data_IF_938512079409
#
_entry.id   IF_938512079409
#
_cell.length_a   1.000
_cell.length_b   1.000
_cell.length_c   1.000
_cell.angle_alpha   90.00
_cell.angle_beta   90.00
_cell.angle_gamma   90.00
#
_symmetry.space_group_name_H-M   'P 1'
#
loop_
_entity.id
_entity.type
_entity.pdbx_description
1 polymer ?
#
# COMPACT_ATOMS: atom_id res chain seq x y z
N UNK A 1 23.91 5.49 -14.33
CA UNK A 1 22.68 5.66 -14.25
C UNK A 1 21.40 5.16 -14.74
N UNK A 2 20.57 5.07 -13.39
CA UNK A 2 20.12 3.85 -13.37
C UNK A 2 18.64 4.31 -13.62
N UNK A 3 18.05 3.51 -15.06
CA UNK A 3 16.79 3.92 -15.78
C UNK A 3 15.77 3.24 -14.74
N UNK A 4 14.66 4.50 -14.43
CA UNK A 4 13.62 3.52 -13.72
C UNK A 4 12.69 3.45 -14.18
N UNK A 5 11.95 2.06 -14.03
CA UNK A 5 10.66 1.87 -15.40
C UNK A 5 9.86 2.98 -15.03
N UNK A 6 9.40 3.35 -16.68
CA UNK A 6 8.56 3.94 -16.53
C UNK A 6 7.30 3.70 -16.30
N UNK A 7 6.53 4.67 -15.27
CA UNK A 7 5.41 4.65 -14.50
C UNK A 7 4.22 4.08 -15.69
N UNK A 8 3.25 3.53 -15.11
CA UNK A 8 1.84 3.54 -16.58
C UNK A 8 1.20 4.47 -15.87
N UNK A 9 0.71 5.50 -16.82
CA UNK A 9 0.30 6.31 -16.81
C UNK A 9 -1.09 6.68 -16.35
N UNK A 10 -1.50 7.08 -14.73
CA UNK A 10 -2.49 7.23 -14.32
C UNK A 10 -3.23 7.80 -15.29
N UNK A 11 -4.44 7.33 -15.90
CA UNK A 11 -5.18 7.78 -16.81
C UNK A 11 -5.58 9.68 -16.82
N UNK A 12 -4.64 10.73 -17.37
CA UNK A 12 -4.54 11.58 -17.32
C UNK A 12 -5.83 12.25 -17.77
N UNK A 13 -6.44 11.68 -18.11
CA UNK A 13 -7.79 12.68 -19.58
C UNK A 13 -9.28 11.83 -19.25
N UNK A 14 -10.03 12.70 -19.17
CA UNK A 14 -11.43 12.04 -18.79
C UNK A 14 -11.37 10.85 -20.55
N UNK A 15 -11.92 9.63 -20.08
CA UNK A 15 -11.89 8.44 -21.34
C UNK A 15 -13.34 8.97 -22.12
N UNK A 16 -14.14 10.15 -21.89
CA UNK A 16 -15.18 11.08 -22.99
C UNK A 16 -14.92 12.47 -22.60
N UNK A 17 -14.81 12.95 -23.80
CA UNK A 17 -14.70 14.42 -23.83
C UNK A 17 -15.82 15.10 -24.01
N UNK A 18 -17.23 14.48 -23.61
CA UNK A 18 -18.24 15.25 -23.74
C UNK A 18 -18.34 16.24 -22.56
N UNK A 19 -18.93 17.24 -22.44
CA UNK A 19 -19.76 18.40 -21.36
C UNK A 19 -19.73 17.44 -19.91
N UNK A 20 -20.86 16.44 -20.19
CA UNK A 20 -20.74 15.23 -18.72
C UNK A 20 -19.75 14.67 -18.13
N UNK A 21 -18.94 14.06 -19.57
CA UNK A 21 -17.85 13.44 -19.06
C UNK A 21 -16.66 14.22 -18.41
N UNK A 22 -16.57 15.67 -19.04
CA UNK A 22 -15.56 16.69 -18.33
C UNK A 22 -16.12 16.68 -17.30
N UNK A 23 -17.27 16.96 -16.75
CA UNK A 23 -17.84 17.40 -15.33
C UNK A 23 -17.29 16.23 -14.38
N UNK A 24 -18.13 14.94 -14.70
CA UNK A 24 -17.83 13.97 -13.46
C UNK A 24 -16.36 13.77 -13.36
N UNK A 25 -15.35 13.73 -13.96
CA UNK A 25 -14.03 14.01 -14.00
C UNK A 25 -13.47 15.19 -13.28
N UNK A 26 -14.18 16.26 -13.43
CA UNK A 26 -13.47 16.91 -12.49
C UNK A 26 -14.06 17.44 -10.83
N UNK A 27 -15.24 16.29 -11.02
CA UNK A 27 -15.73 16.12 -9.57
C UNK A 27 -14.76 15.05 -8.87
N UNK A 28 -14.50 13.79 -10.00
CA UNK A 28 -13.56 13.06 -8.95
C UNK A 28 -12.54 13.84 -8.48
N UNK A 29 -11.18 14.91 -9.57
CA UNK A 29 -10.29 14.97 -9.84
C UNK A 29 -10.86 16.53 -8.17
N UNK A 30 -11.35 17.15 -7.77
CA UNK A 30 -11.60 18.00 -6.44
C UNK A 30 -12.38 17.30 -5.65
N UNK A 31 -12.43 15.35 -5.59
CA UNK A 31 -12.61 14.71 -4.45
C UNK A 31 -11.49 14.26 -3.86
N UNK A 32 -10.25 13.89 -4.89
CA UNK A 32 -9.26 13.19 -5.11
C UNK A 32 -8.09 14.48 -4.06
N UNK A 33 -7.99 16.14 -4.59
CA UNK A 33 -7.66 17.02 -4.33
C UNK A 33 -8.20 17.75 -2.77
N UNK A 34 -9.54 17.12 -2.56
CA UNK A 34 -10.24 17.16 -0.96
C UNK A 34 -10.07 16.27 -0.24
N UNK A 35 -9.49 15.16 -0.60
CA UNK A 35 -9.02 13.99 0.11
C UNK A 35 -7.81 13.94 0.50
N UNK A 36 -6.90 14.52 -0.50
CA UNK A 36 -5.37 15.33 -0.04
C UNK A 36 -5.63 15.88 1.35
N UNK A 37 -5.80 17.04 0.68
CA UNK A 37 -6.54 18.27 1.55
C UNK A 37 -6.48 17.56 2.93
N UNK A 38 -7.36 16.68 3.53
CA UNK A 38 -7.85 16.13 4.67
C UNK A 38 -6.89 14.98 5.04
N UNK A 39 -5.61 14.85 4.43
CA UNK A 39 -4.77 13.55 4.87
C UNK A 39 -5.52 12.29 4.85
N UNK A 40 -6.41 12.38 3.79
CA UNK A 40 -7.91 11.11 3.68
C UNK A 40 -7.13 9.96 2.37
N UNK A 41 -5.92 10.39 2.19
CA UNK A 41 -4.94 9.59 1.00
C UNK A 41 -4.55 8.27 1.28
N UNK A 42 -4.74 7.97 2.94
CA UNK A 42 -4.08 6.48 3.01
C UNK A 42 -4.35 5.36 2.40
N UNK A 43 -3.91 4.54 1.97
CA UNK A 43 -4.46 2.99 1.21
C UNK A 43 -4.21 2.52 2.03
N UNK A 44 -5.37 1.38 2.50
CA UNK A 44 -5.60 0.58 3.41
C UNK A 44 -5.49 -0.53 2.69
N UNK A 45 -4.73 -1.72 2.70
CA UNK A 45 -4.54 -3.23 2.37
C UNK A 45 -4.97 -4.35 3.78
N UNK A 46 -5.03 -5.38 3.27
CA UNK A 46 -4.91 -6.76 4.27
C UNK A 46 -3.86 -7.48 4.09
N UNK A 47 -3.00 -7.72 5.24
CA UNK A 47 -2.10 -8.59 5.45
C UNK A 47 -1.95 -9.68 6.34
N UNK A 48 -1.79 -10.81 5.48
CA UNK A 48 -2.14 -12.27 6.33
C UNK A 48 -0.51 -13.07 6.04
N UNK A 49 -0.09 -12.62 7.26
CA UNK A 49 1.47 -13.66 7.91
C UNK A 49 1.00 -15.19 8.03
N UNK A 50 1.38 -16.16 7.40
CA UNK A 50 0.96 -17.60 7.28
C UNK A 50 1.70 -17.94 8.68
N UNK A 51 0.88 -18.99 9.25
CA UNK A 51 1.90 -20.34 10.01
C UNK A 51 2.66 -20.45 9.64
N UNK A 52 3.73 -20.33 10.79
CA UNK A 52 4.99 -21.00 10.16
C UNK A 52 6.15 -20.23 9.10
N UNK A 53 5.65 -19.23 8.58
CA UNK A 53 6.31 -18.61 7.76
C UNK A 53 7.17 -17.60 8.00
N UNK A 54 8.65 -17.19 7.72
CA UNK A 54 9.44 -15.87 8.89
C UNK A 54 9.23 -14.57 7.61
N UNK A 55 8.73 -14.61 6.30
CA UNK A 55 8.19 -14.03 5.40
C UNK A 55 7.43 -14.07 4.71
N UNK A 56 6.54 -13.02 4.14
CA UNK A 56 5.86 -12.50 3.26
C UNK A 56 5.35 -11.54 2.42
N UNK A 57 5.30 -11.79 1.14
CA UNK A 57 5.48 -10.86 0.46
C UNK A 57 3.99 -9.73 0.05
N UNK A 58 3.90 -8.44 0.62
CA UNK A 58 3.00 -7.33 0.60
C UNK A 58 3.32 -7.16 -1.10
N UNK A 59 1.61 -7.06 -1.81
CA UNK A 59 2.15 -6.62 -2.99
C UNK A 59 0.74 -5.41 -2.81
N UNK A 60 1.02 -4.03 -3.56
CA UNK A 60 0.49 -2.97 -3.55
C UNK A 60 0.87 -2.36 -4.63
N UNK A 61 0.39 -1.31 -5.72
CA UNK A 61 0.54 -0.50 -6.54
C UNK A 61 1.00 0.79 -6.05
N UNK A 62 0.58 0.72 -4.99
CA UNK A 62 1.08 2.09 -4.24
C UNK A 62 2.19 2.37 -3.19
N UNK A 63 2.98 1.00 -3.16
CA UNK A 63 4.48 1.07 -2.32
C UNK A 63 5.40 1.47 -3.49
N UNK A 64 5.88 2.43 -2.93
CA UNK A 64 7.70 2.58 -3.28
C UNK A 64 8.27 2.21 -2.56
N UNK A 65 9.79 2.56 -2.94
CA UNK A 65 11.29 2.17 -2.00
C UNK A 65 10.64 3.63 -0.44
N UNK A 66 10.67 4.95 -1.16
CA UNK A 66 10.31 5.93 0.17
C UNK A 66 8.97 5.89 1.09
N UNK A 67 8.04 4.67 0.59
CA UNK A 67 6.85 4.80 1.35
C UNK A 67 7.22 4.04 2.75
N UNK A 68 6.45 4.80 4.03
CA UNK A 68 6.28 4.17 4.83
C UNK A 68 5.09 2.93 5.02
N UNK A 69 5.23 2.32 5.89
CA UNK A 69 3.49 1.15 6.62
C UNK A 69 3.65 1.36 7.58
N UNK A 70 2.19 1.60 8.18
CA UNK A 70 1.69 0.91 9.43
C UNK A 70 0.86 0.14 9.81
N UNK A 71 1.47 -0.91 10.52
CA UNK A 71 0.57 -2.30 10.36
C UNK A 71 -0.33 -1.99 11.84
N UNK A 72 -1.92 -2.34 11.65
CA UNK A 72 -2.50 -2.59 12.83
C UNK A 72 -2.93 -3.82 13.08
N UNK A 73 -2.55 -4.09 13.81
CA UNK A 73 -3.37 -5.85 14.38
C UNK A 73 -4.57 -6.13 14.18
N UNK A 74 -5.19 -6.96 13.74
CA UNK A 74 -6.65 -7.27 13.76
C UNK A 74 -6.96 -8.98 14.90
N UNK A 75 -5.85 -9.42 14.93
CA UNK A 75 -5.94 -10.63 16.06
C UNK A 75 -5.06 -10.54 16.81
N UNK A 76 -5.20 -11.31 18.16
CA UNK A 76 -4.43 -11.13 19.54
C UNK A 76 -2.88 -12.24 18.94
N UNK A 77 -2.87 -12.91 18.00
CA UNK A 77 -1.27 -13.25 17.54
C UNK A 77 -0.06 -12.28 16.86
N UNK A 78 -1.41 -11.45 15.88
CA UNK A 78 -0.49 -10.73 14.92
C UNK A 78 -0.24 -9.54 16.32
N UNK A 79 -0.85 -8.81 17.32
CA UNK A 79 -0.49 -8.12 18.32
C UNK A 79 0.55 -8.54 18.73
N UNK A 80 0.82 -9.97 19.04
CA UNK A 80 2.38 -10.45 19.82
C UNK A 80 3.37 -10.67 18.65
N UNK A 81 3.08 -10.81 17.05
CA UNK A 81 3.89 -11.14 16.16
C UNK A 81 4.88 -9.59 15.87
N UNK A 82 3.86 -8.59 16.21
CA UNK A 82 4.22 -6.80 15.55
C UNK A 82 5.33 -6.45 16.01
N UNK A 83 6.08 -7.33 17.08
CA UNK A 83 7.39 -6.51 17.59
C UNK A 83 8.13 -7.79 16.60
N UNK A 84 9.02 -6.96 15.61
CA UNK A 84 10.18 -7.85 14.36
C UNK A 84 9.68 -7.85 13.05
N UNK A 85 8.97 -7.42 13.25
CA UNK A 85 8.13 -7.31 11.94
C UNK A 85 9.56 -6.07 10.70
N UNK A 86 9.61 -6.31 9.89
CA UNK A 86 10.63 -5.38 9.16
C UNK A 86 10.13 -5.39 7.77
N UNK A 87 10.72 -4.47 7.02
CA UNK A 87 11.15 -4.31 5.28
C UNK A 87 12.45 -4.39 5.24
N UNK A 88 13.50 -5.34 4.92
CA UNK A 88 14.69 -4.71 4.07
C UNK A 88 14.96 -3.80 2.97
N UNK A 89 15.79 -2.92 3.76
CA UNK A 89 15.47 -1.70 1.94
C UNK A 89 16.17 -2.35 1.09
N UNK A 90 16.78 -3.20 0.63
CA UNK A 90 16.72 -4.04 -0.53
C UNK A 90 15.51 -4.58 -1.04
N UNK A 91 14.81 -5.46 -0.03
CA UNK A 91 13.31 -5.98 -0.61
C UNK A 91 12.18 -4.38 -1.00
N UNK A 92 12.69 -3.11 -0.84
CA UNK A 92 11.33 -2.26 -1.18
C UNK A 92 11.55 -1.73 -2.63
N UNK A 93 10.53 -3.31 -3.15
CA UNK A 93 10.76 -2.87 -4.51
C UNK A 93 9.40 -1.79 -4.53
N UNK A 94 9.52 -0.80 -6.11
CA UNK A 94 8.48 -0.68 -6.71
C UNK A 94 7.04 -1.22 -6.62
N UNK A 95 5.72 -1.10 -5.79
CA UNK A 95 4.55 -2.32 -5.30
C UNK A 95 4.82 -3.43 -5.21
N UNK A 96 5.76 -4.36 -4.88
CA UNK A 96 6.19 -5.09 -3.70
C UNK A 96 7.25 -4.97 -2.73
N UNK A 97 7.26 -5.32 -1.33
CA UNK A 97 7.99 -5.91 -0.29
C UNK A 97 7.65 -6.78 0.13
N UNK A 98 9.43 -7.31 0.48
CA UNK A 98 9.40 -8.29 1.43
C UNK A 98 9.30 -7.94 2.83
N UNK A 99 8.29 -8.71 3.20
CA UNK A 99 8.18 -8.20 5.09
C UNK A 99 9.12 -9.49 6.02
N UNK A 100 10.12 -9.38 6.36
CA UNK A 100 10.52 -10.32 7.49
C UNK A 100 9.84 -10.38 8.79
N UNK A 101 9.63 -11.51 9.25
CA UNK A 101 8.79 -11.56 10.83
C UNK A 101 9.28 -12.87 11.22
N UNK A 102 9.00 -12.76 12.74
CA UNK A 102 8.81 -14.44 13.11
C UNK A 102 8.43 -15.32 12.70
N UNK A 103 8.17 -16.18 13.01
CA UNK A 103 7.54 -17.65 13.12
C UNK A 103 6.37 -17.53 13.57
N UNK A 104 5.16 -17.50 12.95
CA UNK A 104 3.46 -17.33 14.02
C UNK A 104 3.40 -18.95 14.32
N UNK A 105 2.71 -19.15 14.95
CA UNK A 105 1.92 -20.41 15.52
C UNK A 105 0.40 -20.51 14.45
N UNK A 106 0.06 -19.76 14.38
CA UNK A 106 -1.45 -19.15 13.74
C UNK A 106 -1.16 -18.16 12.80
N UNK A 107 -2.12 -18.29 11.91
CA UNK A 107 -2.44 -17.27 11.18
C UNK A 107 -2.30 -15.46 11.75
N UNK A 108 -1.80 -15.05 11.32
CA UNK A 108 -1.83 -13.40 11.66
C UNK A 108 -2.44 -12.21 10.88
N UNK A 109 -3.31 -11.83 11.49
CA UNK A 109 -3.88 -10.89 10.18
C UNK A 109 -3.40 -9.10 10.50
N UNK A 110 -3.10 -8.20 9.93
CA UNK A 110 -2.93 -6.94 9.99
C UNK A 110 -3.87 -6.33 9.09
N UNK A 111 -4.25 -4.90 9.00
CA UNK A 111 -4.66 -3.93 8.45
C UNK A 111 -2.97 -3.40 8.22
N UNK A 112 -2.85 -2.99 7.17
CA UNK A 112 -1.82 -1.93 6.68
C UNK A 112 -1.99 -0.91 6.26
N UNK A 113 -1.27 0.60 6.56
CA UNK A 113 -1.53 1.37 6.16
C UNK A 113 -0.56 1.96 5.29
N UNK A 114 -0.59 2.76 3.79
CA UNK A 114 0.40 2.69 3.28
C UNK A 114 0.56 3.81 2.79
N UNK A 115 1.68 4.95 3.73
CA UNK A 115 2.36 6.15 3.65
C UNK A 115 3.15 6.12 2.61
N UNK A 116 2.33 7.30 1.49
CA UNK A 116 3.47 7.27 0.11
C UNK A 116 3.14 8.66 -0.29
#
# INVERSE_FOLDING_TARGET
>A
MTNYPEYPAVDSQPADQTALGLFRWAVRAAGVVKNMARGRMNVVADLTLDAGMTSTVLVHPNLHAFAAISLDPLTEAAAAALAGIYAPEDSRNNTQWVLNHPAAAADCRFRVMILG
#
